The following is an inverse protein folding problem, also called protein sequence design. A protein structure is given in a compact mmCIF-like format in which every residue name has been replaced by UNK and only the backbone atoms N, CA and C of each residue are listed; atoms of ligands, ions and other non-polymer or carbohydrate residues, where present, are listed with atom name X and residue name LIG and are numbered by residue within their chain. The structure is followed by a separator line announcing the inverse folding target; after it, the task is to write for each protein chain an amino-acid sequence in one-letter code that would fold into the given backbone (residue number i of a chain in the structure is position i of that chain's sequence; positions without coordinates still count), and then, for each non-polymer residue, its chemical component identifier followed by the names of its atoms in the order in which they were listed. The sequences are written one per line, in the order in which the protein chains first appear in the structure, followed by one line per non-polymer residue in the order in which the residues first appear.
data_IF_228660744518
#
_entry.id   IF_228660744518
#
_cell.length_a   1.000
_cell.length_b   1.000
_cell.length_c   1.000
_cell.angle_alpha   90.00
_cell.angle_beta   90.00
_cell.angle_gamma   90.00
#
_symmetry.space_group_name_H-M   'P 1'
#
loop_
_entity.id
_entity.type
_entity.pdbx_description
1 polymer ?
#
# COMPACT_ATOMS: atom_id res chain seq x y z
N UNK A 1 -41.81 -23.68 -0.16
CA UNK A 1 -40.59 -24.34 -0.22
C UNK A 1 -39.22 -23.30 -0.12
N UNK A 2 -38.79 -22.30 -1.17
CA UNK A 2 -37.24 -21.85 -0.92
C UNK A 2 -37.24 -20.99 0.02
N UNK A 3 -38.10 -20.45 0.90
CA UNK A 3 -37.58 -19.60 1.99
C UNK A 3 -36.90 -20.46 2.88
N UNK A 4 -37.40 -21.53 3.12
CA UNK A 4 -36.86 -22.26 4.82
C UNK A 4 -35.28 -23.11 3.47
N UNK A 5 -35.74 -23.46 2.64
CA UNK A 5 -33.85 -23.60 1.85
C UNK A 5 -32.97 -22.18 2.02
N UNK A 6 -33.44 -21.03 1.81
CA UNK A 6 -32.67 -19.68 2.23
C UNK A 6 -32.28 -19.72 4.06
N UNK A 7 -33.07 -19.95 4.56
CA UNK A 7 -32.96 -20.03 6.34
C UNK A 7 -31.89 -21.46 6.49
N UNK A 8 -32.12 -22.26 5.75
CA UNK A 8 -31.49 -23.70 6.11
C UNK A 8 -30.12 -23.00 5.62
N UNK A 9 -29.40 -22.46 4.22
CA UNK A 9 -27.96 -21.88 3.79
C UNK A 9 -27.46 -20.77 5.19
N UNK A 10 -28.64 -19.87 5.61
CA UNK A 10 -27.97 -18.91 6.27
C UNK A 10 -27.90 -19.48 7.62
N UNK A 11 -28.07 -20.24 7.87
CA UNK A 11 -27.74 -21.28 9.47
C UNK A 11 -26.25 -21.99 8.99
N UNK A 12 -26.37 -22.32 7.75
CA UNK A 12 -24.80 -23.33 7.57
C UNK A 12 -23.59 -22.17 7.25
N UNK A 13 -23.71 -20.98 7.73
CA UNK A 13 -22.47 -20.03 7.58
C UNK A 13 -21.92 -20.44 8.67
N UNK A 14 -20.67 -20.28 8.61
CA UNK A 14 -20.08 -20.66 9.35
C UNK A 14 -20.16 -19.33 11.03
N UNK A 15 -20.00 -19.63 12.00
CA UNK A 15 -20.82 -19.26 13.44
C UNK A 15 -20.02 -17.73 13.27
N UNK A 16 -18.81 -18.15 13.32
CA UNK A 16 -17.83 -16.12 13.06
C UNK A 16 -18.92 -15.47 12.38
N UNK A 17 -19.41 -16.04 11.49
CA UNK A 17 -20.49 -14.95 10.56
C UNK A 17 -21.37 -14.51 10.88
N UNK A 18 -22.36 -15.46 11.48
CA UNK A 18 -23.65 -15.80 11.89
C UNK A 18 -23.71 -14.61 13.18
N UNK A 19 -22.26 -14.53 14.20
CA UNK A 19 -22.33 -13.90 15.42
C UNK A 19 -22.10 -12.58 14.83
N UNK A 20 -21.42 -11.81 13.74
CA UNK A 20 -20.94 -10.71 13.08
C UNK A 20 -22.43 -10.09 12.60
N UNK A 21 -22.97 -10.75 11.76
CA UNK A 21 -24.40 -10.16 10.97
C UNK A 21 -25.60 -9.75 11.93
N UNK A 22 -25.42 -10.82 13.37
CA UNK A 22 -26.20 -10.90 14.43
C UNK A 22 -26.31 -9.43 15.15
N UNK A 23 -24.90 -9.10 15.38
CA UNK A 23 -24.50 -7.83 15.99
C UNK A 23 -24.65 -6.89 14.94
N UNK A 24 -24.27 -6.75 13.62
CA UNK A 24 -23.90 -5.61 12.64
C UNK A 24 -24.82 -5.73 11.50
N UNK A 25 -26.19 -6.23 11.86
CA UNK A 25 -27.41 -6.69 10.55
C UNK A 25 -26.91 -5.26 9.49
N UNK A 26 -27.03 -5.44 7.65
CA UNK A 26 -26.47 -4.58 6.96
C UNK A 26 -28.09 -4.03 6.52
N UNK A 27 -28.21 -3.17 6.20
CA UNK A 27 -29.93 -2.70 6.03
C UNK A 27 -30.57 -3.78 4.89
N UNK A 28 -29.42 -3.96 3.97
CA UNK A 28 -30.13 -4.98 2.87
C UNK A 28 -30.75 -6.19 3.30
N UNK A 29 -30.84 -6.97 4.39
CA UNK A 29 -31.13 -7.65 5.14
C UNK A 29 -32.06 -7.54 5.95
N UNK A 30 -31.89 -6.15 6.53
CA UNK A 30 -32.94 -5.48 7.85
C UNK A 30 -33.98 -5.15 7.25
N UNK A 31 -35.32 -5.52 7.79
CA UNK A 31 -36.45 -4.99 7.74
C UNK A 31 -36.40 -3.97 7.69
N UNK A 32 -37.56 -2.96 6.44
CA UNK A 32 -37.50 -1.34 6.82
C UNK A 32 -37.95 -0.89 8.34
N UNK A 33 -37.29 0.03 8.84
CA UNK A 33 -38.33 0.32 10.03
C UNK A 33 -37.42 0.12 11.50
N UNK A 34 -36.82 -1.28 10.67
CA UNK A 34 -36.01 -1.45 12.56
C UNK A 34 -34.92 -0.65 12.82
N UNK A 35 -34.68 -0.11 14.00
CA UNK A 35 -33.66 0.23 15.34
C UNK A 35 -32.40 -0.10 14.61
N UNK A 36 -31.18 0.82 14.92
CA UNK A 36 -30.23 0.16 14.80
C UNK A 36 -29.85 -1.24 16.18
N UNK A 37 -28.82 -1.67 15.95
CA UNK A 37 -28.12 -2.15 17.50
C UNK A 37 -27.90 -1.77 17.60
N UNK A 38 -27.99 -1.91 19.47
CA UNK A 38 -26.62 -1.18 20.00
C UNK A 38 -25.28 -1.27 19.87
N UNK A 39 -24.75 -1.75 19.22
CA UNK A 39 -23.34 -2.02 18.51
C UNK A 39 -23.56 -1.14 17.70
N UNK A 40 -24.41 -0.68 16.74
CA UNK A 40 -24.17 -0.24 15.46
C UNK A 40 -24.37 1.34 15.47
N UNK A 41 -25.18 1.62 17.02
CA UNK A 41 -25.20 2.67 17.58
C UNK A 41 -23.86 3.48 18.27
N UNK A 42 -23.50 2.57 18.72
CA UNK A 42 -21.62 2.73 19.35
C UNK A 42 -20.78 3.35 18.36
N UNK A 43 -20.48 1.96 17.46
CA UNK A 43 -19.83 2.51 15.90
C UNK A 43 -20.43 1.77 14.86
N UNK A 44 -20.83 3.07 13.92
CA UNK A 44 -21.62 2.50 12.80
C UNK A 44 -20.95 1.70 11.80
N UNK A 45 -19.79 1.74 11.44
CA UNK A 45 -18.66 0.62 10.96
C UNK A 45 -17.59 -0.39 11.52
N UNK A 46 -18.20 -1.34 12.42
CA UNK A 46 -16.98 -2.37 13.39
C UNK A 46 -15.47 -2.24 12.56
N UNK A 47 -15.39 -1.96 11.38
CA UNK A 47 -13.92 -1.98 10.62
C UNK A 47 -13.57 -0.90 10.51
N UNK A 48 -14.16 0.44 11.23
CA UNK A 48 -13.46 1.89 10.56
C UNK A 48 -12.97 2.05 12.26
N UNK A 49 -11.94 2.92 12.21
CA UNK A 49 -11.70 4.10 14.03
C UNK A 49 -12.48 4.64 13.80
N UNK A 50 -13.34 4.83 14.91
CA UNK A 50 -14.03 6.29 15.21
C UNK A 50 -13.97 7.07 16.62
N UNK A 51 -14.09 8.43 15.88
CA UNK A 51 -13.67 9.37 17.01
C UNK A 51 -14.76 9.63 18.37
N UNK A 52 -14.30 9.43 19.50
CA UNK A 52 -15.15 9.63 20.14
C UNK A 52 -15.62 11.43 20.45
N UNK A 53 -17.14 11.64 20.91
CA UNK A 53 -17.37 12.75 20.52
C UNK A 53 -17.24 13.53 21.54
N UNK A 54 -17.26 13.26 23.12
CA UNK A 54 -17.08 14.00 24.13
C UNK A 54 -15.06 13.98 24.45
N UNK A 55 -14.68 12.76 23.99
CA UNK A 55 -13.27 13.12 24.54
C UNK A 55 -12.24 13.13 23.37
N UNK A 56 -12.91 13.60 22.16
CA UNK A 56 -12.00 13.76 21.05
C UNK A 56 -10.94 12.22 20.57
N UNK A 57 -10.85 11.31 21.30
CA UNK A 57 -10.10 10.48 20.94
C UNK A 57 -10.31 9.68 19.95
N UNK A 58 -9.30 9.00 19.31
CA UNK A 58 -9.53 7.69 18.31
C UNK A 58 -9.66 6.72 18.98
N UNK A 59 -10.81 5.95 19.01
CA UNK A 59 -10.80 4.55 19.14
C UNK A 59 -10.56 3.42 18.12
N UNK A 60 -9.78 2.44 18.34
CA UNK A 60 -9.79 1.11 17.58
C UNK A 60 -10.77 0.41 17.51
N UNK A 61 -10.71 0.06 15.92
CA UNK A 61 -11.82 -0.58 15.33
C UNK A 61 -11.83 -2.06 16.30
N UNK A 62 -13.29 -2.05 16.51
CA UNK A 62 -13.83 -2.85 16.74
C UNK A 62 -12.92 -4.46 16.90
N UNK A 63 -13.13 -4.23 15.52
CA UNK A 63 -12.03 -5.76 14.35
C UNK A 63 -10.97 -5.04 13.78
N UNK A 64 -9.83 -5.71 14.00
CA UNK A 64 -8.38 -5.49 13.78
C UNK A 64 -8.27 -5.43 12.46
N UNK A 65 -7.51 -5.31 11.37
CA UNK A 65 -6.88 -5.53 9.85
C UNK A 65 -6.62 -7.20 9.94
N UNK A 66 -6.47 -7.61 10.93
CA UNK A 66 -6.43 -8.77 10.72
C UNK A 66 -7.75 -9.74 10.97
N UNK A 67 -8.25 -9.64 11.97
CA UNK A 67 -9.64 -9.93 11.94
C UNK A 67 -10.47 -9.72 10.76
N UNK A 68 -10.64 -8.32 10.39
CA UNK A 68 -11.23 -7.78 8.95
C UNK A 68 -10.71 -8.88 8.00
N UNK A 69 -9.55 -9.53 7.34
CA UNK A 69 -9.19 -9.93 6.50
C UNK A 69 -9.72 -11.42 6.52
N UNK A 70 -10.09 -12.03 7.95
CA UNK A 70 -10.31 -13.41 8.29
C UNK A 70 -11.70 -13.34 7.67
N UNK A 71 -12.46 -12.13 8.32
CA UNK A 71 -13.89 -12.15 8.15
C UNK A 71 -14.39 -12.57 6.89
N UNK A 72 -13.69 -11.37 5.48
CA UNK A 72 -13.38 -11.08 4.10
C UNK A 72 -13.48 -12.26 3.81
N UNK A 73 -12.29 -13.15 4.03
CA UNK A 73 -11.83 -14.29 3.39
C UNK A 73 -13.17 -15.14 3.78
N UNK A 74 -13.86 -15.18 4.97
CA UNK A 74 -14.19 -16.50 5.30
C UNK A 74 -16.41 -15.98 4.77
N UNK A 75 -16.24 -14.45 4.59
CA UNK A 75 -17.49 -14.13 3.39
C UNK A 75 -17.01 -14.39 2.26
N UNK A 76 -16.09 -13.89 1.82
CA UNK A 76 -15.93 -14.59 0.28
C UNK A 76 -16.07 -15.83 -0.30
N UNK A 77 -15.51 -17.14 0.84
CA UNK A 77 -15.62 -18.45 0.85
C UNK A 77 -16.88 -19.01 0.61
N UNK A 78 -18.09 -17.75 1.29
CA UNK A 78 -19.51 -18.23 1.55
C UNK A 78 -20.29 -17.45 0.43
N UNK A 79 -19.83 -16.29 -0.29
CA UNK A 79 -20.80 -15.72 -1.19
C UNK A 79 -21.30 -14.39 -0.63
N UNK A 80 -21.33 -13.90 0.77
CA UNK A 80 -21.64 -13.09 1.35
C UNK A 80 -20.80 -11.82 2.04
N UNK A 81 -19.74 -11.37 0.82
CA UNK A 81 -18.86 -10.48 1.07
C UNK A 81 -19.60 -8.91 0.88
N UNK A 82 -20.73 -8.99 -0.03
CA UNK A 82 -21.23 -7.66 -0.19
C UNK A 82 -22.01 -7.41 1.00
N UNK A 83 -22.31 -8.24 1.61
CA UNK A 83 -23.36 -7.83 2.94
C UNK A 83 -22.20 -7.36 4.06
N UNK A 84 -20.98 -7.29 4.12
CA UNK A 84 -19.53 -6.71 4.95
C UNK A 84 -19.77 -5.25 5.14
N UNK A 85 -19.66 -4.01 5.54
CA UNK A 85 -19.41 -3.11 5.92
C UNK A 85 -17.88 -2.95 5.02
N UNK A 86 -17.69 -1.91 4.38
CA UNK A 86 -17.11 -1.39 3.49
C UNK A 86 -15.57 -1.37 4.25
N UNK A 87 -14.31 -1.84 3.91
CA UNK A 87 -13.10 -2.54 4.52
C UNK A 87 -11.94 -2.33 3.61
N UNK A 88 -11.02 -1.62 3.46
CA UNK A 88 -9.92 -1.65 3.23
C UNK A 88 -9.36 -3.07 2.95
N UNK A 89 -10.20 -3.90 3.59
CA UNK A 89 -9.34 -5.54 3.35
C UNK A 89 -10.61 -6.58 2.40
N UNK A 90 -11.54 -5.62 1.73
CA UNK A 90 -12.78 -6.49 0.72
C UNK A 90 -12.00 -6.29 -0.88
N UNK A 91 -12.40 -7.27 -1.31
CA UNK A 91 -12.04 -7.65 -2.49
C UNK A 91 -12.18 -6.15 -3.68
N UNK A 92 -13.31 -6.00 -3.57
CA UNK A 92 -13.92 -5.04 -4.31
C UNK A 92 -12.67 -3.76 -4.40
N UNK A 93 -12.74 -3.18 -3.35
CA UNK A 93 -12.18 -1.49 -2.70
C UNK A 93 -10.32 -2.12 -2.80
N UNK A 94 -10.17 -3.30 -2.67
CA UNK A 94 -8.37 -3.67 -3.15
C UNK A 94 -8.44 -3.42 -4.78
N UNK A 95 -9.45 -4.26 -5.32
CA UNK A 95 -9.20 -3.87 -7.02
C UNK A 95 -9.34 -2.70 -7.36
N UNK A 96 -10.49 -1.40 -6.69
CA UNK A 96 -10.57 -0.31 -7.37
C UNK A 96 -9.52 0.27 -7.27
N UNK A 97 -9.10 0.26 -5.65
CA UNK A 97 -7.40 1.13 -5.29
C UNK A 97 -6.98 0.66 -6.48
N UNK A 98 -6.00 -0.24 -6.85
CA UNK A 98 -5.55 -0.73 -7.90
C UNK A 98 -5.83 -0.17 -8.91
N UNK A 99 -6.83 -0.09 -9.69
CA UNK A 99 -7.62 0.35 -11.32
C UNK A 99 -6.90 1.53 -10.88
N UNK A 100 -7.69 2.62 -9.87
CA UNK A 100 -7.28 3.52 -9.69
C UNK A 100 -6.31 4.48 -9.78
N UNK A 101 -5.49 4.39 -8.77
CA UNK A 101 -4.05 4.47 -8.58
C UNK A 101 -2.82 3.78 -9.10
N UNK A 102 -3.10 2.82 -9.40
CA UNK A 102 -1.65 1.90 -9.83
C UNK A 102 -0.18 1.13 -8.86
N UNK A 103 0.63 1.34 -9.43
CA UNK A 103 2.26 0.82 -8.56
C UNK A 103 2.19 2.31 -8.02
N UNK A 104 2.46 2.65 -6.62
CA UNK A 104 2.80 3.80 -6.27
C UNK A 104 4.00 3.46 -5.39
N UNK A 105 4.96 2.89 -5.53
CA UNK A 105 6.18 2.40 -4.99
C UNK A 105 6.86 3.23 -5.37
N UNK A 106 8.28 4.01 -4.48
CA UNK A 106 9.53 4.59 -5.01
C UNK A 106 10.35 4.09 -6.06
N UNK A 107 10.53 4.91 -7.23
CA UNK A 107 11.57 4.29 -8.21
C UNK A 107 10.25 4.03 -9.67
N UNK A 108 9.50 2.91 -9.29
CA UNK A 108 9.21 2.40 -10.01
C UNK A 108 7.41 2.55 -10.37
N UNK A 109 6.88 2.82 -9.64
CA UNK A 109 5.70 3.58 -9.19
C UNK A 109 4.99 4.40 -10.24
N UNK A 110 3.69 4.83 -10.66
CA UNK A 110 2.98 5.48 -11.97
C UNK A 110 3.98 7.02 -11.71
N UNK A 111 4.42 7.43 -12.57
CA UNK A 111 4.71 8.91 -12.56
C UNK A 111 6.39 9.02 -11.72
N UNK A 112 6.62 8.00 -11.09
CA UNK A 112 8.39 7.88 -10.45
C UNK A 112 9.28 7.58 -11.51
N UNK A 113 10.49 8.12 -11.14
CA UNK A 113 11.84 7.56 -12.14
C UNK A 113 12.80 6.88 -11.06
N UNK A 114 13.67 5.85 -11.67
CA UNK A 114 14.23 5.45 -10.75
C UNK A 114 15.94 6.30 -10.55
N UNK A 115 16.26 6.22 -9.65
CA UNK A 115 17.60 7.42 -9.11
C UNK A 115 18.71 6.78 -9.75
N UNK A 116 18.98 5.67 -10.16
CA UNK A 116 19.98 5.00 -10.87
C UNK A 116 21.32 4.24 -9.54
N UNK A 117 22.19 3.67 -9.55
CA UNK A 117 23.21 3.30 -8.45
C UNK A 117 24.37 4.51 -8.92
N UNK A 118 25.16 4.56 -8.28
CA UNK A 118 26.27 5.81 -7.99
C UNK A 118 27.14 5.68 -9.19
N UNK A 119 27.75 4.35 -9.40
CA UNK A 119 28.61 4.17 -10.57
C UNK A 119 27.34 4.22 -12.00
N UNK A 120 26.19 4.21 -12.12
CA UNK A 120 25.62 4.70 -13.31
C UNK A 120 25.64 6.14 -13.69
N UNK A 121 25.00 6.47 -12.23
CA UNK A 121 25.20 8.20 -12.57
C UNK A 121 26.37 9.44 -12.70
N UNK A 122 27.40 7.82 -12.41
CA UNK A 122 28.66 8.86 -12.85
C UNK A 122 29.22 8.36 -13.81
N UNK A 123 28.86 7.86 -14.77
CA UNK A 123 29.32 7.03 -16.12
C UNK A 123 29.82 8.31 -16.77
N UNK A 124 29.36 9.32 -17.41
CA UNK A 124 29.57 9.95 -18.35
C UNK A 124 30.45 11.22 -17.65
N UNK A 125 30.59 11.84 -16.26
CA UNK A 125 31.67 12.40 -15.82
C UNK A 125 32.63 11.96 -15.53
N UNK A 126 32.61 10.49 -15.59
CA UNK A 126 34.13 9.79 -15.55
C UNK A 126 34.72 9.50 -17.03
N UNK A 127 33.48 9.63 -17.85
CA UNK A 127 34.46 9.22 -19.33
C UNK A 127 34.93 10.78 -20.02
N UNK A 128 34.17 11.59 -19.39
CA UNK A 128 34.61 12.97 -19.61
C UNK A 128 35.93 13.23 -19.48
N UNK A 129 36.50 12.70 -17.74
CA UNK A 129 37.53 13.36 -17.39
C UNK A 129 38.33 12.55 -18.00
N UNK A 130 37.74 11.43 -17.98
CA UNK A 130 39.39 10.23 -18.77
C UNK A 130 39.32 10.99 -20.21
N UNK A 131 38.57 11.49 -21.54
CA UNK A 131 38.64 12.06 -22.10
C UNK A 131 39.69 13.29 -22.59
N UNK A 132 39.49 14.45 -21.18
CA UNK A 132 40.03 15.70 -20.92
C UNK A 132 41.36 15.18 -20.59
N UNK A 133 41.80 14.48 -19.54
CA UNK A 133 42.82 13.88 -19.39
C UNK A 133 43.93 13.60 -20.50
N UNK A 134 43.19 12.63 -21.65
CA UNK A 134 44.09 11.74 -23.05
C UNK A 134 44.29 12.98 -23.98
N UNK A 135 43.28 14.11 -24.17
CA UNK A 135 43.61 15.16 -24.58
C UNK A 135 44.74 15.93 -24.46
N UNK A 136 44.91 16.23 -23.07
CA UNK A 136 45.49 17.03 -22.40
C UNK A 136 47.55 16.19 -22.27
N UNK A 137 47.29 14.91 -22.57
CA UNK A 137 48.02 14.27 -22.57
C UNK A 137 49.57 14.35 -23.37
N UNK A 138 49.49 15.00 -24.42
CA UNK A 138 50.66 15.08 -25.45
C UNK A 138 51.24 16.43 -24.79
N UNK A 139 50.24 17.36 -24.60
CA UNK A 139 50.76 18.78 -24.38
C UNK A 139 51.66 18.56 -22.58
N UNK A 140 51.13 17.70 -22.01
CA UNK A 140 52.09 17.36 -20.72
C UNK A 140 52.95 16.56 -20.75
N UNK A 141 53.27 15.60 -21.68
CA UNK A 141 54.25 14.97 -21.56
C UNK A 141 55.38 15.65 -22.34
N UNK A 142 55.05 16.38 -23.13
CA UNK A 142 55.96 17.59 -23.79
C UNK A 142 56.44 18.51 -22.79
N UNK A 143 56.19 18.98 -22.20
CA UNK A 143 56.32 20.26 -20.63
C UNK A 143 57.24 19.03 -19.87
N UNK A 144 56.84 17.64 -19.53
CA UNK A 144 57.75 16.84 -18.40
C UNK A 144 59.09 16.46 -19.16
N UNK A 145 58.97 16.46 -20.59
CA UNK A 145 60.43 16.00 -21.05
C UNK A 145 61.06 17.53 -21.22
N UNK A 146 60.60 18.38 -21.55
CA UNK A 146 61.10 20.03 -21.50
C UNK A 146 61.80 19.98 -20.25
N UNK A 147 61.39 19.96 -18.90
CA UNK A 147 61.09 20.37 -18.11
C UNK A 147 62.35 19.44 -17.11
N UNK A 148 62.34 18.43 -17.44
CA UNK A 148 63.62 17.06 -16.74
C UNK A 148 62.83 16.37 -15.88
N UNK A 149 62.84 15.38 -14.89
CA UNK A 149 62.67 14.32 -14.15
C UNK A 149 62.85 14.80 -12.71
N UNK A 150 63.84 15.51 -12.51
CA UNK A 150 64.52 15.99 -11.11
C UNK A 150 63.49 17.59 -10.77
N UNK A 151 63.58 17.96 -11.76
CA UNK A 151 63.06 19.79 -11.60
C UNK A 151 61.48 19.69 -11.73
N UNK A 152 60.57 18.74 -11.59
CA UNK A 152 59.25 18.62 -12.10
C UNK A 152 58.78 18.51 -10.56
N UNK A 153 57.46 19.52 -10.29
CA UNK A 153 56.94 20.13 -9.30
C UNK A 153 55.68 19.99 -9.38
N UNK A 154 54.81 19.35 -10.40
CA UNK A 154 53.28 19.00 -10.12
C UNK A 154 52.57 17.55 -10.39
N UNK A 155 52.96 17.51 -8.81
CA UNK A 155 52.65 16.04 -8.59
C UNK A 155 51.09 16.11 -8.30
N UNK A 156 50.51 15.23 -8.87
CA UNK A 156 49.33 14.61 -7.95
C UNK A 156 49.39 14.82 -6.74
N UNK A 157 47.78 15.19 -5.67
CA UNK A 157 47.61 15.15 -4.47
C UNK A 157 46.83 14.19 -4.04
#
# INVERSE_FOLDING_TARGET
MSAQKHIALAKALPEQLQRFFARWPPASIAPAGTPKTGFQELTPNPFAAHKHPDTGKWHDPVYSLRRQAELVKLARQNGVEELLPPTVKGTEARIAKRVEFGLRVKGTGVGQKVKGKIHERMVMPRMEKRREAMLAMPKLIKEWKKVGKRNWKRFPK
#
